data_IF_442880921495
#
_entry.id   IF_442880921495
#
_cell.length_a   1.000
_cell.length_b   1.000
_cell.length_c   1.000
_cell.angle_alpha   90.00
_cell.angle_beta   90.00
_cell.angle_gamma   90.00
#
_symmetry.space_group_name_H-M   'P 1'
#
loop_
_entity.id
_entity.type
_entity.pdbx_description
1 polymer ?
#
# COMPACT_ATOMS: atom_id res chain seq x y z
N UNK A 1 12.64 -54.88 -54.10
CA UNK A 1 12.24 -53.43 -53.11
C UNK A 1 11.29 -53.70 -52.39
N UNK A 2 11.23 -54.12 -51.32
CA UNK A 2 10.17 -54.12 -50.56
C UNK A 2 8.79 -53.46 -50.34
N UNK A 3 7.39 -53.74 -50.52
CA UNK A 3 6.16 -53.01 -51.12
C UNK A 3 6.39 -51.62 -49.74
N UNK A 4 7.20 -52.36 -48.42
CA UNK A 4 7.25 -51.32 -47.40
C UNK A 4 7.68 -49.78 -47.09
N UNK A 5 9.16 -50.53 -48.20
CA UNK A 5 10.06 -49.32 -48.28
C UNK A 5 9.52 -48.17 -49.24
N UNK A 6 8.44 -48.64 -50.16
CA UNK A 6 7.76 -47.87 -51.42
C UNK A 6 6.90 -46.85 -50.61
N UNK A 7 5.80 -47.51 -49.56
CA UNK A 7 5.09 -47.39 -49.16
C UNK A 7 6.16 -45.59 -48.27
N UNK A 8 6.72 -45.89 -47.25
CA UNK A 8 7.79 -45.14 -46.43
C UNK A 8 8.07 -44.05 -47.00
N UNK A 9 8.88 -44.04 -48.47
CA UNK A 9 8.81 -43.31 -49.44
C UNK A 9 7.74 -42.01 -50.10
N UNK A 10 6.96 -42.74 -50.30
CA UNK A 10 5.20 -41.85 -50.48
C UNK A 10 4.91 -41.18 -49.58
N UNK A 11 5.21 -41.88 -48.14
CA UNK A 11 4.51 -40.95 -47.23
C UNK A 11 5.56 -40.53 -46.54
N UNK A 12 6.94 -39.89 -46.84
CA UNK A 12 7.93 -39.06 -46.48
C UNK A 12 7.68 -38.15 -47.62
N UNK A 13 7.50 -38.12 -48.92
CA UNK A 13 7.46 -37.39 -49.84
C UNK A 13 6.21 -36.50 -49.64
N UNK A 14 5.23 -36.98 -49.10
CA UNK A 14 3.62 -36.07 -49.15
C UNK A 14 3.75 -35.28 -47.82
N UNK A 15 4.70 -35.77 -47.12
CA UNK A 15 4.87 -34.58 -45.97
C UNK A 15 5.63 -33.54 -46.18
N UNK A 16 6.98 -33.93 -46.80
CA UNK A 16 7.40 -32.61 -47.78
C UNK A 16 7.11 -31.96 -48.28
N UNK A 17 5.91 -32.68 -49.28
CA UNK A 17 4.91 -31.72 -50.35
C UNK A 17 4.55 -30.59 -49.32
N UNK A 18 3.39 -31.18 -48.36
CA UNK A 18 2.96 -30.17 -47.40
C UNK A 18 3.76 -28.62 -46.55
N UNK A 19 4.91 -29.38 -46.21
CA UNK A 19 5.70 -28.70 -45.30
C UNK A 19 6.24 -27.31 -46.53
N UNK A 20 6.52 -28.20 -47.40
CA UNK A 20 7.01 -26.94 -48.31
C UNK A 20 6.12 -25.99 -48.68
N UNK A 21 4.92 -26.38 -48.88
CA UNK A 21 3.51 -25.74 -49.28
C UNK A 21 3.29 -24.41 -48.37
N UNK A 22 3.24 -24.85 -46.46
CA UNK A 22 3.01 -23.88 -46.08
C UNK A 22 3.99 -23.11 -45.58
N UNK A 23 5.73 -23.11 -45.60
CA UNK A 23 6.24 -21.83 -46.09
C UNK A 23 6.40 -21.41 -47.07
N UNK A 24 6.32 -21.32 -48.48
CA UNK A 24 5.96 -20.65 -49.80
C UNK A 24 4.19 -19.53 -49.11
N UNK A 25 3.48 -20.21 -48.70
CA UNK A 25 2.29 -18.89 -48.30
C UNK A 25 2.57 -17.77 -47.58
N UNK A 26 3.38 -18.39 -46.26
CA UNK A 26 3.54 -17.57 -45.42
C UNK A 26 4.86 -16.55 -46.04
N UNK A 27 5.84 -17.00 -46.51
CA UNK A 27 7.07 -16.30 -47.00
C UNK A 27 6.40 -15.68 -48.38
N UNK A 28 4.92 -15.73 -49.24
CA UNK A 28 4.81 -14.74 -49.77
C UNK A 28 4.14 -13.54 -49.10
N UNK A 29 2.53 -13.74 -48.08
CA UNK A 29 2.26 -13.34 -47.39
C UNK A 29 3.07 -12.14 -46.91
N UNK A 30 4.98 -12.75 -46.26
CA UNK A 30 5.22 -11.33 -45.75
C UNK A 30 5.80 -10.67 -46.70
N UNK A 31 6.17 -10.97 -47.88
CA UNK A 31 6.66 -10.22 -48.90
C UNK A 31 5.60 -9.05 -49.35
N UNK A 32 4.14 -9.38 -49.29
CA UNK A 32 3.62 -9.07 -49.34
C UNK A 32 3.14 -7.89 -48.45
N UNK A 33 3.17 -8.25 -47.13
CA UNK A 33 3.01 -7.33 -45.92
C UNK A 33 3.80 -6.58 -45.81
N UNK A 34 5.11 -6.74 -46.49
CA UNK A 34 5.89 -5.41 -45.80
C UNK A 34 6.19 -4.55 -47.07
N UNK A 35 5.53 -5.07 -48.32
CA UNK A 35 5.00 -3.88 -49.44
C UNK A 35 3.65 -3.06 -48.79
N UNK A 36 3.32 -3.53 -47.85
CA UNK A 36 1.99 -2.62 -47.03
C UNK A 36 0.64 -3.09 -48.22
N UNK A 37 0.73 -4.34 -49.38
CA UNK A 37 -0.03 -4.89 -50.15
C UNK A 37 -1.23 -5.76 -49.25
N UNK A 38 -1.68 -5.08 -48.11
CA UNK A 38 -2.32 -5.87 -47.49
C UNK A 38 -4.08 -7.12 -48.14
N UNK A 39 -3.98 -7.11 -49.23
CA UNK A 39 -5.18 -7.30 -50.06
C UNK A 39 -4.34 -8.97 -50.47
N UNK A 40 -3.25 -8.51 -50.95
CA UNK A 40 -1.98 -9.88 -51.44
C UNK A 40 -1.67 -10.61 -50.37
N UNK A 41 -1.29 -9.81 -49.17
CA UNK A 41 -1.34 -10.69 -47.54
C UNK A 41 -1.94 -11.55 -47.38
N UNK A 42 -3.10 -10.59 -47.62
CA UNK A 42 -4.71 -11.18 -46.86
C UNK A 42 -4.83 -12.66 -47.40
N UNK A 43 -5.04 -12.80 -48.67
CA UNK A 43 -4.74 -13.95 -49.79
C UNK A 43 -4.33 -15.20 -49.92
N UNK A 44 -2.98 -14.65 -49.14
CA UNK A 44 -1.60 -15.44 -48.94
C UNK A 44 -1.79 -16.47 -47.76
N UNK A 45 -1.78 -15.60 -46.11
CA UNK A 45 -2.57 -15.80 -45.32
C UNK A 45 -3.67 -16.61 -44.75
N UNK A 46 -4.13 -16.49 -46.12
CA UNK A 46 -5.83 -16.92 -45.95
C UNK A 46 -5.38 -18.27 -46.42
N UNK A 47 -4.62 -18.63 -47.47
CA UNK A 47 -4.47 -20.26 -47.63
C UNK A 47 -3.88 -21.29 -46.45
N UNK A 48 -3.00 -20.32 -45.68
CA UNK A 48 -2.76 -20.79 -44.18
C UNK A 48 -4.01 -20.98 -43.35
N UNK A 49 -5.28 -20.85 -43.64
CA UNK A 49 -6.42 -20.71 -42.33
C UNK A 49 -7.08 -22.02 -42.76
N UNK A 50 -6.48 -22.63 -44.05
CA UNK A 50 -7.42 -24.00 -44.23
C UNK A 50 -6.35 -25.23 -43.39
N UNK A 51 -5.46 -24.92 -43.00
CA UNK A 51 -4.72 -25.97 -42.02
C UNK A 51 -4.63 -25.58 -41.03
N UNK A 52 -5.48 -24.24 -40.51
CA UNK A 52 -5.14 -23.52 -39.41
C UNK A 52 -3.67 -23.47 -38.17
N UNK A 53 -3.19 -22.64 -39.11
CA UNK A 53 -1.85 -22.09 -39.45
C UNK A 53 -1.80 -20.99 -38.47
N UNK A 54 -1.06 -21.10 -37.31
CA UNK A 54 -0.98 -20.05 -36.11
C UNK A 54 -0.81 -18.35 -36.65
N UNK A 55 0.77 -18.93 -37.20
CA UNK A 55 1.42 -17.75 -37.77
C UNK A 55 0.50 -16.48 -38.77
N UNK A 56 -0.12 -17.58 -39.66
CA UNK A 56 -0.76 -16.80 -40.82
C UNK A 56 -2.24 -16.54 -40.05
N UNK A 57 -2.40 -16.80 -38.81
CA UNK A 57 -3.44 -16.21 -38.12
C UNK A 57 -3.46 -15.02 -37.36
N UNK A 58 -2.47 -15.26 -36.62
CA UNK A 58 -1.06 -14.10 -36.20
C UNK A 58 -1.29 -12.78 -37.44
N UNK A 59 -0.94 -12.81 -38.61
CA UNK A 59 -0.29 -12.03 -39.41
C UNK A 59 -1.77 -11.53 -40.11
N UNK A 60 -3.06 -12.36 -40.38
CA UNK A 60 -4.33 -11.44 -40.54
C UNK A 60 -5.11 -10.81 -39.44
N UNK A 61 -4.55 -11.19 -38.05
CA UNK A 61 -5.14 -10.54 -36.79
C UNK A 61 -4.30 -8.77 -37.03
N UNK A 62 -2.79 -9.28 -36.84
CA UNK A 62 -1.83 -7.67 -37.21
C UNK A 62 -2.68 -7.03 -38.38
N UNK A 63 -2.69 -7.48 -39.15
CA UNK A 63 -3.59 -7.26 -40.73
C UNK A 63 -4.82 -6.31 -40.37
N UNK A 64 -5.87 -6.80 -39.45
CA UNK A 64 -6.61 -6.58 -39.12
C UNK A 64 -7.18 -5.25 -38.03
N UNK A 65 -5.81 -5.34 -37.30
CA UNK A 65 -5.56 -4.21 -36.31
C UNK A 65 -5.12 -3.08 -36.57
N UNK A 66 -4.65 -3.01 -37.53
CA UNK A 66 -3.75 -2.04 -38.58
C UNK A 66 -4.40 -0.99 -39.41
N UNK A 67 -5.38 -1.99 -40.64
CA UNK A 67 -6.02 -1.24 -41.71
C UNK A 67 -7.81 -1.91 -41.07
N UNK A 68 -8.53 -0.51 -41.08
CA UNK A 68 -9.97 -0.80 -40.63
C UNK A 68 -10.85 -0.69 -42.09
N UNK A 69 -10.11 -0.79 -42.93
CA UNK A 69 -10.80 -0.82 -44.34
C UNK A 69 -10.46 -2.06 -44.95
N UNK A 70 -10.12 -2.93 -44.48
CA UNK A 70 -9.60 -4.12 -44.24
C UNK A 70 -10.56 -5.21 -43.84
N UNK A 71 -11.19 -4.68 -42.78
CA UNK A 71 -12.29 -5.29 -42.09
C UNK A 71 -13.67 -6.01 -42.95
N UNK A 72 -14.00 -5.43 -43.49
CA UNK A 72 -15.38 -6.04 -44.33
C UNK A 72 -15.09 -7.05 -45.00
N UNK A 73 -14.03 -7.15 -45.47
CA UNK A 73 -13.11 -7.93 -46.68
C UNK A 73 -12.96 -9.23 -45.53
N UNK A 74 -12.18 -9.31 -44.78
CA UNK A 74 -11.84 -9.83 -43.38
C UNK A 74 -12.67 -10.73 -42.90
N UNK A 75 -14.08 -10.40 -42.82
CA UNK A 75 -14.92 -10.92 -41.92
C UNK A 75 -15.31 -12.45 -41.74
N UNK A 76 -15.21 -12.86 -43.03
CA UNK A 76 -15.15 -14.76 -43.17
C UNK A 76 -14.33 -15.38 -42.28
N UNK A 77 -13.10 -14.56 -42.84
CA UNK A 77 -11.60 -15.19 -42.58
C UNK A 77 -11.58 -15.03 -41.38
N UNK A 78 -11.67 -13.98 -40.63
CA UNK A 78 -11.50 -13.80 -39.48
C UNK A 78 -12.76 -14.49 -37.83
N UNK A 79 -13.63 -15.18 -38.83
CA UNK A 79 -14.34 -16.41 -38.32
C UNK A 79 -13.75 -17.48 -38.26
N UNK A 80 -13.25 -17.98 -39.34
CA UNK A 80 -12.53 -19.41 -39.66
C UNK A 80 -11.39 -19.28 -39.01
N UNK A 81 -10.54 -18.20 -38.56
CA UNK A 81 -9.70 -17.86 -37.19
C UNK A 81 -9.82 -18.31 -35.74
N UNK A 82 -10.96 -17.93 -35.61
CA UNK A 82 -11.64 -17.96 -34.18
C UNK A 82 -12.17 -19.27 -34.03
N UNK A 83 -12.29 -19.70 -35.11
CA UNK A 83 -12.84 -21.16 -34.97
C UNK A 83 -11.65 -22.35 -34.63
N UNK A 84 -10.47 -22.18 -35.80
CA UNK A 84 -9.11 -22.41 -35.58
C UNK A 84 -8.65 -22.28 -34.16
N UNK A 85 -8.99 -21.22 -33.99
CA UNK A 85 -8.41 -20.32 -31.94
C UNK A 85 -8.85 -21.65 -30.81
N UNK A 86 -10.19 -21.70 -31.15
CA UNK A 86 -10.92 -22.04 -30.13
C UNK A 86 -10.50 -23.36 -30.64
N UNK A 87 -11.01 -24.33 -31.68
CA UNK A 87 -10.10 -25.98 -31.47
C UNK A 87 -8.71 -26.34 -31.13
N UNK A 88 -7.70 -25.18 -31.13
CA UNK A 88 -6.58 -25.41 -30.67
C UNK A 88 -5.98 -25.03 -28.91
N UNK A 89 -6.90 -24.36 -28.94
CA UNK A 89 -7.15 -23.67 -26.98
C UNK A 89 -8.11 -24.99 -26.35
N UNK A 90 -8.77 -25.86 -27.05
CA UNK A 90 -8.92 -27.29 -26.22
C UNK A 90 -8.28 -27.79 -26.11
N UNK A 91 -6.64 -28.28 -27.25
CA UNK A 91 -6.15 -28.85 -27.21
C UNK A 91 -4.38 -27.90 -26.23
N UNK A 92 -5.10 -26.89 -25.54
CA UNK A 92 -4.12 -26.33 -24.94
C UNK A 92 -3.39 -25.50 -25.29
N UNK A 93 -3.01 -25.31 -26.40
CA UNK A 93 -2.18 -24.34 -27.23
C UNK A 93 -2.21 -23.15 -26.84
N UNK A 94 -0.95 -23.05 -25.97
CA UNK A 94 -0.73 -21.37 -25.42
C UNK A 94 -0.69 -20.28 -26.30
N UNK A 95 -0.05 -20.94 -27.20
CA UNK A 95 -0.07 -19.51 -28.44
C UNK A 95 -1.46 -19.20 -29.10
N UNK A 96 -2.97 -19.91 -29.29
CA UNK A 96 -3.61 -19.96 -29.60
C UNK A 96 -4.53 -19.26 -28.69
N UNK A 97 -4.54 -19.77 -27.25
CA UNK A 97 -5.05 -19.20 -26.11
C UNK A 97 -4.61 -17.54 -26.29
N UNK A 98 -3.52 -17.67 -26.14
CA UNK A 98 -3.18 -15.93 -26.29
C UNK A 98 -3.47 -15.16 -27.31
N UNK A 99 -4.03 -15.43 -28.69
CA UNK A 99 -4.74 -15.18 -29.92
C UNK A 99 -6.06 -14.85 -28.97
N UNK A 100 -6.94 -15.82 -28.60
CA UNK A 100 -8.17 -15.61 -28.15
C UNK A 100 -8.45 -14.45 -27.12
N UNK A 101 -7.34 -14.16 -26.27
CA UNK A 101 -7.62 -13.28 -25.40
C UNK A 101 -7.52 -11.83 -26.18
N UNK A 102 -6.81 -11.63 -27.26
CA UNK A 102 -7.31 -10.53 -28.05
C UNK A 102 -8.06 -10.47 -28.93
N UNK A 103 -8.93 -11.38 -29.22
CA UNK A 103 -9.71 -11.24 -30.04
C UNK A 103 -11.32 -10.98 -29.44
N UNK A 104 -11.38 -11.69 -28.12
CA UNK A 104 -12.44 -11.14 -27.10
C UNK A 104 -12.53 -9.99 -26.52
N UNK A 105 -11.07 -8.91 -26.34
CA UNK A 105 -10.51 -8.00 -25.56
C UNK A 105 -10.87 -7.11 -27.23
N UNK A 106 -10.63 -7.29 -27.92
CA UNK A 106 -10.89 -6.35 -29.25
C UNK A 106 -11.77 -6.45 -30.04
N UNK A 107 -12.88 -7.48 -30.16
CA UNK A 107 -14.02 -7.74 -30.64
C UNK A 107 -14.09 -8.07 -32.06
N UNK A 108 -13.00 -9.48 -32.26
CA UNK A 108 -12.48 -9.28 -33.10
C UNK A 108 -13.71 -11.30 -33.85
N UNK A 109 -13.85 -11.00 -35.29
CA UNK A 109 -15.11 -11.91 -35.22
C UNK A 109 -16.28 -12.29 -34.39
N UNK A 110 -15.77 -11.68 -33.03
CA UNK A 110 -17.06 -11.44 -31.71
C UNK A 110 -17.49 -10.73 -31.15
N UNK A 111 -17.94 -10.04 -30.84
CA UNK A 111 -18.56 -9.24 -29.62
C UNK A 111 -17.50 -9.29 -28.77
N UNK A 112 -17.07 -7.80 -27.92
CA UNK A 112 -16.11 -7.47 -27.27
C UNK A 112 -16.80 -7.56 -25.95
N UNK A 113 -15.73 -8.64 -25.51
CA UNK A 113 -16.47 -9.51 -23.83
C UNK A 113 -14.96 -9.64 -22.82
N UNK A 114 -15.02 -8.71 -21.90
CA UNK A 114 -13.87 -9.04 -20.69
C UNK A 114 -14.03 -9.92 -20.31
N UNK A 115 -14.99 -10.27 -19.74
CA UNK A 115 -15.56 -11.39 -19.12
C UNK A 115 -14.57 -13.09 -20.03
N UNK A 116 -15.07 -13.07 -20.76
CA UNK A 116 -14.08 -13.88 -21.80
C UNK A 116 -12.77 -13.79 -22.17
N UNK A 117 -12.50 -12.64 -21.99
CA UNK A 117 -10.79 -12.40 -22.04
C UNK A 117 -10.16 -12.45 -21.01
N UNK A 118 -10.87 -12.25 -19.84
CA UNK A 118 -10.47 -12.67 -18.20
C UNK A 118 -10.21 -14.23 -18.21
N UNK A 119 -11.30 -15.14 -18.96
CA UNK A 119 -11.37 -16.48 -18.56
C UNK A 119 -10.20 -17.18 -19.51
N UNK A 120 -9.81 -16.67 -20.87
CA UNK A 120 -8.70 -17.22 -21.21
C UNK A 120 -7.49 -16.59 -21.29
N UNK A 121 -7.62 -15.63 -20.48
CA UNK A 121 -5.98 -14.84 -19.68
C UNK A 121 -5.76 -15.48 -18.41
N UNK A 122 -6.96 -16.11 -17.70
CA UNK A 122 -6.70 -16.93 -16.68
C UNK A 122 -6.02 -18.34 -17.26
N UNK A 123 -6.77 -18.98 -18.06
CA UNK A 123 -6.45 -20.33 -18.54
C UNK A 123 -4.71 -20.04 -19.29
N UNK A 124 -4.15 -18.83 -19.76
CA UNK A 124 -3.24 -18.82 -20.34
C UNK A 124 -2.03 -18.92 -19.10
N UNK A 125 -2.42 -18.07 -18.09
CA UNK A 125 -1.60 -17.82 -16.91
C UNK A 125 -1.42 -19.43 -16.30
N UNK A 126 -2.39 -20.35 -16.24
CA UNK A 126 -2.19 -21.59 -15.47
C UNK A 126 -1.22 -22.49 -16.48
N UNK A 127 -1.51 -22.95 -17.81
CA UNK A 127 -0.71 -23.49 -18.70
C UNK A 127 0.65 -22.61 -18.27
N UNK A 128 0.86 -21.74 -17.85
CA UNK A 128 2.51 -20.80 -18.45
C UNK A 128 3.14 -20.54 -17.06
N UNK A 129 2.14 -21.06 -16.21
CA UNK A 129 2.54 -20.57 -14.36
C UNK A 129 2.34 -21.20 -13.37
N UNK A 130 1.92 -22.71 -13.17
CA UNK A 130 1.44 -23.57 -12.27
C UNK A 130 1.45 -22.50 -10.75
N UNK A 131 2.37 -22.20 -10.80
CA UNK A 131 2.67 -21.75 -9.12
C UNK A 131 2.20 -20.62 -8.84
N UNK A 132 1.58 -19.66 -9.80
CA UNK A 132 1.11 -18.55 -9.47
C UNK A 132 -0.48 -19.03 -8.85
N UNK A 133 -1.51 -19.97 -9.54
CA UNK A 133 -2.32 -20.42 -9.31
C UNK A 133 -2.92 -20.97 -7.78
N UNK A 134 -1.63 -21.78 -7.37
CA UNK A 134 -1.42 -22.44 -5.51
C UNK A 134 -1.07 -20.91 -5.04
N UNK A 135 0.31 -20.08 -5.30
CA UNK A 135 0.06 -18.82 -4.44
C UNK A 135 -1.52 -17.86 -4.51
N UNK A 136 -2.25 -17.59 -5.68
CA UNK A 136 -3.39 -16.94 -5.56
C UNK A 136 -4.07 -17.59 -3.83
N UNK A 137 -4.65 -18.52 -4.48
CA UNK A 137 -5.45 -19.80 -3.62
C UNK A 137 -4.92 -19.63 -2.32
N UNK A 138 -3.35 -19.56 -1.81
CA UNK A 138 -2.69 -19.67 -0.67
C UNK A 138 -3.76 -18.04 -0.22
N UNK A 139 -3.64 -17.04 -0.73
CA UNK A 139 -3.37 -15.78 -0.34
C UNK A 139 -5.09 -15.87 0.03
N UNK A 140 -6.37 -16.43 -0.56
CA UNK A 140 -7.56 -16.19 -0.68
C UNK A 140 -8.05 -17.01 0.32
N UNK A 141 -7.53 -17.95 0.71
CA UNK A 141 -7.69 -19.08 1.81
C UNK A 141 -7.60 -18.39 3.35
N UNK A 142 -6.50 -17.76 3.43
CA UNK A 142 -6.03 -17.26 4.77
C UNK A 142 -7.16 -16.24 5.51
N UNK A 143 -8.37 -16.74 6.60
CA UNK A 143 -9.38 -15.90 6.95
C UNK A 143 -8.91 -14.96 7.76
N UNK A 144 -9.43 -13.49 7.12
CA UNK A 144 -8.80 -12.47 7.81
C UNK A 144 -8.89 -12.51 9.41
N UNK A 145 -7.59 -12.22 9.89
CA UNK A 145 -7.51 -12.21 11.94
C UNK A 145 -8.27 -11.02 11.91
N UNK A 146 -9.74 -11.47 13.41
CA UNK A 146 -10.69 -10.37 13.50
C UNK A 146 -9.09 -9.04 14.15
N UNK A 147 -9.77 -7.92 14.20
CA UNK A 147 -8.85 -6.99 14.72
C UNK A 147 -8.76 -7.51 16.50
N UNK A 148 -7.40 -7.52 16.87
CA UNK A 148 -7.52 -7.66 18.48
C UNK A 148 -7.43 -6.26 18.95
N UNK A 149 -8.19 -5.51 20.05
CA UNK A 149 -8.07 -4.02 20.44
C UNK A 149 -7.18 -4.36 21.50
N UNK A 150 -6.83 -3.31 22.17
CA UNK A 150 -5.88 -3.27 23.36
C UNK A 150 -6.17 -2.03 24.11
N UNK A 151 -5.84 -1.94 25.61
CA UNK A 151 -6.02 -0.92 26.30
C UNK A 151 -4.74 -1.27 27.40
N UNK A 152 -3.85 0.18 27.71
CA UNK A 152 -2.91 -0.01 28.67
C UNK A 152 -2.63 1.63 29.01
N UNK A 153 -1.82 1.53 30.50
CA UNK A 153 -1.59 2.45 31.17
C UNK A 153 -0.01 2.84 30.66
N UNK A 154 0.57 4.01 30.65
CA UNK A 154 1.91 4.28 30.22
C UNK A 154 2.30 5.33 31.00
N UNK A 155 3.57 5.34 31.38
CA UNK A 155 4.37 6.40 32.64
C UNK A 155 5.40 6.58 32.46
N UNK A 156 5.63 7.64 32.23
CA UNK A 156 6.48 8.92 31.95
C UNK A 156 6.89 9.75 33.13
N UNK A 157 8.17 10.31 33.38
CA UNK A 157 8.48 11.43 34.22
C UNK A 157 8.03 12.57 34.21
N UNK A 158 7.66 13.10 32.63
CA UNK A 158 7.22 14.35 32.92
C UNK A 158 5.01 14.07 32.78
N UNK A 159 4.91 13.06 32.25
CA UNK A 159 3.29 12.92 32.38
C UNK A 159 3.18 11.46 32.91
N UNK A 160 2.84 11.34 34.10
CA UNK A 160 2.71 10.10 34.77
C UNK A 160 1.54 9.01 34.75
N UNK A 161 0.19 10.10 34.16
CA UNK A 161 -0.99 9.18 34.22
C UNK A 161 -0.93 9.41 31.97
N UNK A 162 -0.50 8.31 31.63
CA UNK A 162 -1.06 7.90 30.08
C UNK A 162 -2.02 6.80 30.08
N UNK A 163 -3.10 7.02 28.86
CA UNK A 163 -4.23 5.94 28.43
C UNK A 163 -3.90 5.52 27.05
N UNK A 164 -3.56 4.59 26.54
CA UNK A 164 -3.43 3.81 25.81
C UNK A 164 -4.44 2.98 24.89
N UNK A 165 -5.47 3.29 23.68
CA UNK A 165 -6.35 2.36 23.34
C UNK A 165 -5.65 2.05 21.59
N UNK A 166 -6.18 0.97 21.08
CA UNK A 166 -5.57 0.29 19.99
C UNK A 166 -5.82 -0.57 19.30
N UNK A 167 -5.82 -0.92 18.03
CA UNK A 167 -6.13 -1.95 17.13
C UNK A 167 -5.23 -2.60 16.60
N UNK A 168 -4.93 -3.92 16.52
CA UNK A 168 -4.07 -4.54 15.41
C UNK A 168 -5.06 -5.67 14.65
N UNK A 169 -4.66 -5.66 13.57
CA UNK A 169 -5.10 -6.50 12.60
C UNK A 169 -4.28 -7.38 11.47
N UNK A 170 -4.00 -8.65 11.61
CA UNK A 170 -2.65 -9.45 11.35
C UNK A 170 -1.22 -8.51 11.78
N UNK A 171 -0.54 -7.62 10.89
CA UNK A 171 0.35 -7.33 10.92
C UNK A 171 0.59 -5.89 11.27
N UNK A 172 -0.98 -4.92 10.93
CA UNK A 172 -0.79 -3.22 11.22
C UNK A 172 -1.86 -3.22 12.02
N UNK A 173 -2.06 -1.70 12.49
CA UNK A 173 -2.68 -1.91 13.55
C UNK A 173 -2.63 0.08 13.46
N UNK A 174 -3.34 0.98 14.55
CA UNK A 174 -3.40 2.34 15.06
C UNK A 174 -3.58 2.07 16.47
N UNK A 175 -3.39 3.34 17.00
CA UNK A 175 -3.33 3.72 18.34
C UNK A 175 -3.36 5.06 18.70
N UNK A 176 -4.37 5.44 19.74
CA UNK A 176 -4.46 6.47 20.49
C UNK A 176 -3.76 6.63 21.95
N UNK A 177 -2.99 7.27 22.43
CA UNK A 177 -2.35 7.29 23.20
C UNK A 177 -3.04 9.06 23.75
N UNK A 178 -3.12 9.00 25.26
CA UNK A 178 -3.73 10.45 25.95
C UNK A 178 -2.90 10.92 27.23
N UNK A 179 -2.14 11.47 27.47
CA UNK A 179 -1.27 11.83 28.78
C UNK A 179 -1.17 13.15 29.03
N UNK A 180 -1.24 12.69 30.65
CA UNK A 180 -1.20 14.49 31.42
C UNK A 180 -0.51 13.98 33.27
N UNK A 181 -0.08 14.91 33.66
CA UNK A 181 0.10 14.85 34.84
C UNK A 181 -1.04 15.08 36.01
N UNK A 182 -2.39 15.39 35.17
CA UNK A 182 -3.57 15.82 36.31
C UNK A 182 -3.01 17.06 36.54
N UNK A 183 -2.57 17.54 36.62
CA UNK A 183 -2.31 18.89 37.63
C UNK A 183 -2.63 20.32 36.67
N UNK A 184 -3.82 20.43 36.27
CA UNK A 184 -4.25 21.62 35.36
C UNK A 184 -4.27 22.86 36.55
N UNK A 185 -3.60 23.63 36.10
CA UNK A 185 -4.20 25.26 36.63
C UNK A 185 -3.66 26.37 35.00
N UNK A 186 -4.77 26.98 35.74
CA UNK A 186 -4.55 28.66 34.28
C UNK A 186 -4.14 29.46 35.01
N UNK A 187 -3.30 30.62 34.55
CA UNK A 187 -2.49 31.37 35.17
C UNK A 187 -2.97 32.80 34.02
N UNK A 188 -3.19 33.92 34.92
CA UNK A 188 -3.55 35.05 33.98
C UNK A 188 -2.03 36.08 33.55
N UNK A 189 -0.65 35.64 34.50
CA UNK A 189 0.40 36.44 34.29
C UNK A 189 1.60 35.61 33.74
N UNK A 190 2.38 35.92 32.73
CA UNK A 190 3.21 35.17 32.20
C UNK A 190 4.84 36.27 32.92
N UNK A 191 5.68 35.00 32.65
CA UNK A 191 7.36 35.11 33.54
C UNK A 191 8.49 34.81 32.40
N UNK A 192 9.17 35.49 32.62
CA UNK A 192 10.76 34.77 31.57
C UNK A 192 11.74 35.02 32.56
N UNK A 193 12.71 33.97 32.20
CA UNK A 193 13.71 34.01 32.90
C UNK A 193 14.91 34.80 32.41
N UNK A 194 15.63 36.28 33.45
CA UNK A 194 16.28 36.99 33.22
C UNK A 194 17.24 37.04 34.25
N UNK A 195 18.47 36.93 34.03
CA UNK A 195 19.71 37.04 34.83
C UNK A 195 19.49 35.96 35.63
N UNK A 196 19.27 34.43 35.30
CA UNK A 196 18.91 33.94 36.41
C UNK A 196 17.89 33.85 37.16
N UNK A 197 17.38 34.49 37.48
CA UNK A 197 15.35 35.16 38.14
C UNK A 197 14.57 35.14 37.13
N UNK A 198 13.65 34.59 37.67
CA UNK A 198 12.15 34.71 37.05
C UNK A 198 11.51 36.05 37.10
N UNK A 199 11.51 36.80 36.28
CA UNK A 199 10.76 37.90 36.33
C UNK A 199 9.69 38.15 35.66
N UNK A 200 8.72 39.32 35.77
CA UNK A 200 7.18 39.53 35.13
C UNK A 200 7.30 40.25 33.85
N UNK A 201 6.76 39.68 33.06
CA UNK A 201 6.79 39.96 31.66
C UNK A 201 5.93 41.80 31.52
N UNK A 202 5.11 41.50 32.13
CA UNK A 202 3.84 43.06 31.70
C UNK A 202 3.59 43.45 33.56
N UNK A 203 4.87 43.86 34.38
CA UNK A 203 4.21 43.81 35.66
C UNK A 203 2.93 45.11 35.40
N UNK A 204 2.52 44.96 36.12
CA UNK A 204 1.28 46.51 36.67
C UNK A 204 2.02 47.30 37.66
N UNK A 205 1.71 48.23 37.24
CA UNK A 205 2.68 49.49 37.96
C UNK A 205 2.07 50.06 39.61
N UNK A 206 1.07 49.56 39.99
CA UNK A 206 0.54 49.46 41.31
C UNK A 206 0.91 48.11 41.82
N UNK A 207 1.64 47.20 41.22
CA UNK A 207 1.89 46.04 42.34
C UNK A 207 3.56 45.84 42.00
N UNK A 208 4.06 44.81 43.11
CA UNK A 208 5.25 44.37 43.17
C UNK A 208 4.94 42.77 43.42
N UNK A 209 5.99 42.43 42.20
CA UNK A 209 6.24 41.17 42.59
C UNK A 209 7.52 40.30 42.76
N UNK A 210 7.68 39.71 43.87
CA UNK A 210 8.58 38.90 43.93
C UNK A 210 8.73 37.59 43.81
N UNK A 211 9.88 37.06 43.47
CA UNK A 211 9.76 35.54 43.01
C UNK A 211 10.03 35.08 44.52
N UNK A 212 9.54 33.54 44.65
CA UNK A 212 9.04 33.24 45.28
C UNK A 212 10.25 31.92 45.63
N UNK A 213 11.34 31.39 46.84
CA UNK A 213 11.80 29.88 46.75
C UNK A 213 11.26 29.31 46.81
N UNK A 214 10.33 28.57 46.02
CA UNK A 214 9.43 27.90 46.31
C UNK A 214 9.70 26.74 45.18
N UNK A 215 9.37 25.63 45.43
CA UNK A 215 9.51 24.86 43.22
C UNK A 215 8.46 25.11 42.65
N UNK A 216 8.92 25.19 41.72
CA UNK A 216 8.16 25.36 39.99
C UNK A 216 7.27 24.24 40.16
N UNK A 217 5.99 24.44 39.90
CA UNK A 217 4.78 23.51 39.28
C UNK A 217 4.95 23.49 38.18
N UNK A 218 4.47 21.80 37.42
CA UNK A 218 4.50 21.82 36.03
C UNK A 218 3.12 21.50 35.68
N UNK A 219 2.62 21.92 34.56
CA UNK A 219 1.26 21.32 34.21
C UNK A 219 1.72 21.22 32.56
N UNK A 220 1.26 19.60 32.49
CA UNK A 220 1.72 18.71 30.81
C UNK A 220 0.41 18.25 30.61
N UNK A 221 -0.20 18.21 29.25
CA UNK A 221 -0.38 16.96 28.46
C UNK A 221 -0.44 17.14 27.26
N UNK A 222 0.00 16.01 26.86
CA UNK A 222 -0.18 15.55 25.70
C UNK A 222 -0.97 14.54 24.69
N UNK A 223 -1.04 14.63 23.46
CA UNK A 223 -2.47 13.48 23.24
C UNK A 223 -1.77 12.90 21.52
N UNK A 224 -1.44 12.07 21.23
CA UNK A 224 -0.84 11.42 20.25
C UNK A 224 -1.68 10.28 19.81
N UNK A 225 -1.63 9.93 18.19
CA UNK A 225 -2.27 8.77 17.59
C UNK A 225 -1.02 8.27 16.34
N UNK A 226 -0.72 6.44 15.92
CA UNK A 226 0.16 6.71 15.52
C UNK A 226 0.35 5.40 15.07
N UNK A 227 0.78 4.62 14.44
CA UNK A 227 0.94 2.92 13.76
C UNK A 227 1.00 2.31 14.68
N UNK A 228 0.94 0.53 14.77
CA UNK A 228 1.49 0.10 15.22
C UNK A 228 2.11 -1.31 14.46
N UNK A 229 2.93 -2.20 14.24
CA UNK A 229 3.47 -2.96 13.57
C UNK A 229 3.66 -4.44 14.46
N UNK A 230 3.32 -5.76 13.71
CA UNK A 230 3.48 -6.81 14.57
C UNK A 230 5.20 -7.34 13.48
N UNK A 231 5.99 -7.43 14.16
CA UNK A 231 6.97 -8.31 14.06
C UNK A 231 7.57 -9.42 14.07
N UNK A 232 7.03 -9.94 15.67
CA UNK A 232 6.59 -11.44 15.80
C UNK A 232 5.25 -11.36 16.38
N UNK A 233 4.53 -12.90 16.82
CA UNK A 233 4.04 -12.77 17.61
C UNK A 233 4.07 -12.21 18.97
N UNK A 234 4.83 -11.95 19.58
CA UNK A 234 5.29 -11.38 20.83
C UNK A 234 6.09 -9.91 20.98
N UNK A 235 6.19 -9.42 19.63
CA UNK A 235 7.39 -8.26 19.71
C UNK A 235 6.56 -7.44 18.65
N UNK A 236 5.76 -5.80 19.20
CA UNK A 236 5.45 -5.30 17.97
C UNK A 236 6.23 -3.81 18.19
N UNK A 237 5.88 -2.91 17.20
CA UNK A 237 7.29 -1.71 17.13
C UNK A 237 5.75 -0.39 17.08
N UNK A 238 5.92 0.58 17.43
CA UNK A 238 4.80 1.75 17.20
C UNK A 238 5.41 2.64 16.89
N UNK A 239 4.92 3.66 16.38
CA UNK A 239 5.25 5.35 16.05
C UNK A 239 4.33 5.61 15.79
N UNK A 240 4.43 7.10 16.49
CA UNK A 240 2.91 8.12 16.80
C UNK A 240 3.55 9.73 16.42
N UNK A 241 2.82 10.55 16.25
CA UNK A 241 2.65 11.98 15.92
C UNK A 241 1.07 12.14 17.15
N UNK A 242 1.46 13.31 17.61
CA UNK A 242 0.51 14.67 18.04
C UNK A 242 0.95 15.37 18.52
N UNK A 243 0.17 16.19 19.46
CA UNK A 243 0.50 17.60 20.04
C UNK A 243 0.58 17.67 21.55
N UNK A 244 1.01 18.31 21.85
CA UNK A 244 1.66 18.71 23.39
C UNK A 244 1.49 20.09 24.00
N UNK A 245 1.04 20.06 25.72
CA UNK A 245 1.38 21.16 25.94
C UNK A 245 1.98 20.84 27.46
N UNK A 246 3.56 21.78 27.57
CA UNK A 246 3.70 21.92 29.38
C UNK A 246 4.25 22.95 29.29
N UNK A 247 3.24 23.45 30.55
CA UNK A 247 3.78 24.63 31.49
C UNK A 247 4.31 24.42 32.40
N UNK A 248 5.56 25.65 32.76
CA UNK A 248 6.65 25.28 34.05
C UNK A 248 5.79 26.94 34.69
N UNK A 249 5.13 26.71 35.53
CA UNK A 249 4.36 28.14 36.89
C UNK A 249 5.22 27.87 37.72
N UNK A 250 5.66 29.17 37.63
CA UNK A 250 6.50 29.92 38.88
C UNK A 250 6.44 30.63 39.83
N UNK A 251 6.67 30.25 41.17
CA UNK A 251 5.17 30.99 42.33
C UNK A 251 5.99 32.46 42.56
N UNK A 252 4.99 33.50 42.60
CA UNK A 252 5.49 34.77 42.89
C UNK A 252 4.22 35.18 43.93
N UNK A 253 4.92 36.34 44.99
CA UNK A 253 4.18 36.99 45.88
C UNK A 253 4.18 38.43 45.05
N UNK A 254 2.75 38.91 45.01
CA UNK A 254 2.28 39.80 44.15
C UNK A 254 1.39 40.91 45.74
N UNK A 255 2.55 42.29 45.65
CA UNK A 255 1.93 43.36 46.85
C UNK A 255 1.17 44.59 46.44
N UNK A 256 0.14 44.77 46.52
CA UNK A 256 -0.46 46.08 45.92
C UNK A 256 0.15 46.98 46.54
N UNK A 257 0.43 48.08 45.82
CA UNK A 257 1.14 49.07 46.88
C UNK A 257 0.47 50.27 47.41
N UNK A 258 -1.23 50.17 47.23
CA UNK A 258 -1.78 51.11 47.21
C UNK A 258 -2.21 50.52 48.82
N UNK A 259 -2.91 49.04 49.04
CA UNK A 259 -3.21 48.45 49.88
C UNK A 259 -2.52 48.04 50.68
N UNK A 260 -1.30 47.36 50.66
CA UNK A 260 -0.12 46.75 50.78
C UNK A 260 -0.58 44.93 51.02
N UNK A 261 -1.71 44.58 50.68
CA UNK A 261 -2.58 43.33 50.51
C UNK A 261 -1.16 42.57 49.03
N UNK A 262 -1.15 41.22 50.15
CA UNK A 262 -0.08 40.21 49.51
C UNK A 262 -0.97 39.13 48.94
N UNK A 263 -0.93 38.88 47.95
CA UNK A 263 -1.62 37.79 47.25
C UNK A 263 -0.72 36.49 46.39
N UNK A 264 -1.02 35.36 46.61
CA UNK A 264 0.03 34.25 45.89
C UNK A 264 -0.11 34.47 44.63
N UNK A 265 0.46 34.12 44.33
CA UNK A 265 -0.11 34.00 42.55
C UNK A 265 1.13 32.87 41.64
N UNK A 266 1.02 32.28 40.46
CA UNK A 266 1.37 31.39 40.19
C UNK A 266 1.59 32.49 38.47
N UNK A 267 3.34 32.23 37.95
CA UNK A 267 3.44 33.09 36.50
C UNK A 267 3.66 31.75 35.54
N UNK A 268 3.29 31.89 34.44
CA UNK A 268 3.41 30.58 33.34
C UNK A 268 4.61 31.14 33.14
N UNK A 269 6.35 30.52 32.99
CA UNK A 269 6.98 30.73 32.60
C UNK A 269 7.83 30.57 30.75
N UNK A 270 7.41 31.94 30.29
CA UNK A 270 7.89 31.70 28.77
C UNK A 270 8.88 30.69 28.10
N UNK A 271 10.05 31.10 29.36
CA UNK A 271 11.26 30.47 28.30
C UNK A 271 11.29 28.96 28.77
N UNK A 272 10.51 28.40 29.21
CA UNK A 272 10.82 26.63 29.46
C UNK A 272 9.57 26.26 29.09
N UNK A 273 8.28 26.75 29.01
CA UNK A 273 6.99 26.47 28.73
C UNK A 273 6.89 26.09 27.06
N UNK A 274 6.45 24.97 27.02
CA UNK A 274 6.45 24.93 25.45
C UNK A 274 5.20 24.24 24.66
N UNK A 275 4.72 24.61 23.71
CA UNK A 275 3.60 24.03 23.12
C UNK A 275 3.77 23.52 21.61
N UNK A 276 3.48 22.52 21.05
CA UNK A 276 3.42 22.13 19.63
C UNK A 276 3.48 20.40 19.42
N UNK A 277 4.09 19.59 18.66
CA UNK A 277 4.52 18.54 18.20
C UNK A 277 4.94 17.61 19.11
N UNK A 278 4.20 16.65 19.36
CA UNK A 278 5.13 15.53 19.97
C UNK A 278 5.40 14.51 19.17
N UNK A 279 6.65 13.71 18.57
CA UNK A 279 6.70 12.13 17.80
C UNK A 279 7.13 11.45 19.28
N UNK A 280 6.91 9.97 19.18
CA UNK A 280 6.86 9.02 20.05
C UNK A 280 7.25 7.64 19.02
N UNK A 281 8.20 6.80 19.65
CA UNK A 281 8.81 5.51 19.13
C UNK A 281 8.73 4.99 20.61
N UNK A 282 7.65 3.80 20.32
CA UNK A 282 7.90 2.30 21.19
C UNK A 282 8.58 1.00 21.07
N UNK A 283 8.33 0.23 21.70
CA UNK A 283 8.43 -1.35 21.73
C UNK A 283 7.75 -2.19 22.73
N UNK A 284 6.71 -2.95 22.32
CA UNK A 284 5.82 -3.28 22.86
C UNK A 284 6.22 -5.15 22.85
N UNK A 285 5.91 -5.48 23.43
CA UNK A 285 6.35 -7.20 24.41
C UNK A 285 5.23 -7.56 24.58
N UNK A 286 4.68 -8.69 23.93
CA UNK A 286 2.85 -9.27 24.32
C UNK A 286 3.27 -10.58 24.62
N UNK A 287 2.61 -11.38 26.20
CA UNK A 287 2.54 -12.31 26.80
C UNK A 287 1.17 -12.49 26.75
N UNK A 288 0.44 -13.21 25.77
CA UNK A 288 -0.59 -13.84 25.86
C UNK A 288 -1.41 -12.56 26.12
N UNK A 289 -2.39 -12.11 26.89
CA UNK A 289 -3.14 -11.15 26.97
C UNK A 289 -2.72 -9.99 27.40
N UNK A 290 -1.70 -10.25 28.01
CA UNK A 290 -0.73 -8.71 28.82
C UNK A 290 0.47 -8.38 28.17
N UNK A 291 0.52 -7.01 27.94
CA UNK A 291 1.37 -6.57 27.13
C UNK A 291 2.37 -5.37 28.09
N UNK A 292 3.90 -5.80 27.43
CA UNK A 292 4.67 -3.75 28.43
C UNK A 292 5.37 -3.39 27.08
N UNK A 293 5.06 -2.58 27.69
CA UNK A 293 5.66 -1.22 26.48
C UNK A 293 6.53 -0.48 27.19
N UNK A 294 7.61 -0.03 26.43
CA UNK A 294 8.88 0.84 26.25
C UNK A 294 9.51 1.55 25.03
N UNK A 295 9.63 3.15 25.78
CA UNK A 295 9.31 3.76 24.52
C UNK A 295 10.42 5.48 25.18
N UNK A 296 9.87 6.04 24.00
CA UNK A 296 10.51 7.57 24.17
C UNK A 296 9.78 8.43 23.20
N UNK A 297 9.36 9.39 23.83
CA UNK A 297 8.83 10.54 23.30
C UNK A 297 9.24 11.73 23.24
N UNK A 298 9.26 12.64 22.23
CA UNK A 298 10.02 14.31 22.51
C UNK A 298 9.07 14.88 21.83
N UNK A 299 9.53 16.28 22.51
CA UNK A 299 8.29 17.23 22.16
C UNK A 299 8.93 18.77 21.73
N UNK A 300 8.81 19.05 20.06
CA UNK A 300 9.53 19.87 19.48
C UNK A 300 10.93 19.60 19.09
N UNK A 301 11.17 18.11 19.75
CA UNK A 301 12.71 17.82 18.87
C UNK A 301 13.28 18.26 20.12
N UNK A 302 13.20 19.06 20.99
CA UNK A 302 14.22 20.10 21.90
C UNK A 302 14.69 18.81 23.33
N UNK A 303 13.55 17.93 23.51
CA UNK A 303 14.27 17.06 24.55
C UNK A 303 13.61 15.16 24.21
N UNK A 304 13.88 14.86 25.10
CA UNK A 304 13.83 13.07 24.84
C UNK A 304 12.94 12.43 26.25
N UNK A 305 11.81 12.34 26.56
CA UNK A 305 11.58 12.00 27.60
C UNK A 305 11.33 9.97 27.62
N UNK A 306 11.48 9.34 28.22
CA UNK A 306 11.07 7.83 28.57
C UNK A 306 10.14 7.43 28.94
N UNK A 307 9.92 6.36 28.61
CA UNK A 307 8.18 6.44 28.84
C UNK A 307 8.34 4.26 29.01
N UNK A 308 7.63 4.07 29.61
CA UNK A 308 7.12 2.72 29.97
C UNK A 308 5.34 2.03 30.12
N UNK A 309 5.06 1.18 29.85
CA UNK A 309 3.38 0.43 30.27
C UNK A 309 3.38 -0.55 30.24
N UNK A 310 1.97 -0.80 30.63
CA UNK A 310 1.34 -2.27 30.52
C UNK A 310 -0.17 -2.21 30.36
N UNK A 311 -0.37 -3.18 29.71
CA UNK A 311 -1.95 -3.36 29.19
C UNK A 311 -2.37 -4.26 28.82
N UNK A 312 -3.50 -4.67 28.16
CA UNK A 312 -4.55 -5.76 28.07
C UNK A 312 -4.71 -6.07 26.65
N UNK A 313 -4.75 -6.71 25.75
CA UNK A 313 -4.74 -7.70 24.13
C UNK A 313 -6.02 -8.06 24.39
N UNK A 314 -7.30 -7.75 23.51
CA UNK A 314 -8.88 -8.55 24.00
C UNK A 314 -9.17 -8.64 22.41
#
# INVERSE_FOLDING_TARGET
MNRIWIMMVLLLFAFCLKAQQYTTYNQKGDEALQQKDYTSARMWYGEGIGHCDLYSIEKLTEIWLEDEEMRPSMRNLMTRCLKCLNDKAELNDTAAIKLLVTYHTKGIATPNSDTIAEHWQNKYEELTNPYAIYARNLIEKRPKERMRFFVGYTYSIEMPVGLTFGGVQEKAGWYVRVRSDLSFRTTDHTCKLENDLSAIVDPDNDKTYQALDIPNKKTTFAGTAGFIYRFTDWLYGSVGVGYGERNLLSPFMMTDNTSGAKEFIWCNNQTFSSKGLVGEIDFTLRFNYLYLTAGAHTMNFDYIDLNAGIGLFF
#
